data_IF_951046177199
#
_entry.id   IF_951046177199
#
_cell.length_a   1.000
_cell.length_b   1.000
_cell.length_c   1.000
_cell.angle_alpha   90.00
_cell.angle_beta   90.00
_cell.angle_gamma   90.00
#
_symmetry.space_group_name_H-M   'P 1'
#
loop_
_entity.id
_entity.type
_entity.pdbx_description
1 polymer ?
#
# COMPACT_ATOMS: atom_id res chain seq x y z
N UNK A 1 17.35 -62.21 90.66
CA UNK A 1 18.00 -61.18 91.94
C UNK A 1 18.11 -60.00 91.21
N UNK A 2 17.77 -58.60 91.44
CA UNK A 2 18.75 -57.43 91.13
C UNK A 2 19.01 -56.91 89.71
N UNK A 3 17.92 -55.93 89.11
CA UNK A 3 18.14 -54.58 89.90
C UNK A 3 17.33 -53.34 88.31
N UNK A 4 16.91 -52.66 88.42
CA UNK A 4 16.23 -52.15 87.70
C UNK A 4 16.74 -50.84 86.89
N UNK A 5 15.78 -49.93 86.04
CA UNK A 5 15.10 -48.60 85.73
C UNK A 5 15.93 -48.01 84.36
N UNK A 6 14.91 -47.45 83.98
CA UNK A 6 15.24 -46.14 83.37
C UNK A 6 15.86 -45.83 82.23
N UNK A 7 15.32 -45.55 81.36
CA UNK A 7 15.42 -43.51 80.46
C UNK A 7 14.58 -43.76 79.24
N UNK A 8 13.99 -42.89 79.30
CA UNK A 8 13.13 -41.76 78.26
C UNK A 8 13.85 -41.06 77.42
N UNK A 9 14.13 -41.49 76.42
CA UNK A 9 15.32 -40.47 75.36
C UNK A 9 14.03 -39.95 74.11
N UNK A 10 13.92 -39.08 74.14
CA UNK A 10 14.21 -37.88 72.81
C UNK A 10 14.11 -38.45 71.60
N UNK A 11 13.03 -37.78 70.44
CA UNK A 11 13.18 -37.17 69.86
C UNK A 11 12.93 -37.66 68.10
N UNK A 12 11.99 -37.26 67.62
CA UNK A 12 11.48 -36.74 66.40
C UNK A 12 10.68 -37.79 65.16
N UNK A 13 10.03 -38.14 64.73
CA UNK A 13 9.91 -38.56 63.16
C UNK A 13 10.74 -38.40 62.61
N UNK A 14 11.47 -39.30 61.92
CA UNK A 14 11.68 -39.27 60.54
C UNK A 14 10.76 -40.20 60.01
N UNK A 15 10.50 -39.32 58.46
CA UNK A 15 9.73 -40.57 57.45
C UNK A 15 10.48 -39.74 56.53
N UNK A 16 10.68 -41.55 55.70
CA UNK A 16 11.79 -42.03 54.52
C UNK A 16 10.84 -41.57 53.34
N UNK A 17 11.17 -41.32 52.06
CA UNK A 17 10.75 -41.44 50.59
C UNK A 17 11.34 -40.40 50.07
N UNK A 18 11.75 -40.70 48.70
CA UNK A 18 12.52 -41.50 48.47
C UNK A 18 13.26 -40.97 46.92
N UNK A 19 15.14 -41.71 47.05
CA UNK A 19 15.44 -41.09 45.63
C UNK A 19 14.90 -41.44 44.45
N UNK A 20 14.48 -40.42 43.15
CA UNK A 20 14.68 -40.85 42.26
C UNK A 20 15.61 -39.86 41.15
N UNK A 21 16.84 -40.44 40.94
CA UNK A 21 17.60 -39.87 40.24
C UNK A 21 16.66 -39.65 38.67
N UNK A 22 17.03 -38.43 38.23
CA UNK A 22 16.63 -37.83 36.87
C UNK A 22 18.00 -37.59 36.30
N UNK A 23 18.10 -38.55 35.30
CA UNK A 23 19.09 -38.25 34.24
C UNK A 23 19.09 -36.77 33.47
N UNK A 24 19.55 -36.00 33.58
CA UNK A 24 19.57 -34.62 32.47
C UNK A 24 20.32 -34.97 31.75
N UNK A 25 19.32 -35.65 30.37
CA UNK A 25 19.31 -35.16 29.08
C UNK A 25 18.97 -33.98 28.47
N UNK A 26 20.08 -33.58 28.10
CA UNK A 26 19.83 -32.08 27.30
C UNK A 26 19.44 -32.39 25.96
N UNK A 27 18.10 -32.06 26.03
CA UNK A 27 17.28 -32.43 24.24
C UNK A 27 17.60 -30.82 24.13
N UNK A 28 18.34 -30.51 23.52
CA UNK A 28 18.50 -28.78 22.91
C UNK A 28 17.11 -28.63 21.61
N UNK A 29 15.79 -27.99 22.04
CA UNK A 29 14.70 -28.00 20.97
C UNK A 29 15.35 -26.55 20.60
N UNK A 30 15.97 -27.37 19.47
CA UNK A 30 16.09 -26.09 18.05
C UNK A 30 14.83 -25.17 17.69
N UNK A 31 14.25 -24.34 17.93
CA UNK A 31 13.29 -23.33 17.47
C UNK A 31 13.51 -23.00 16.31
N UNK A 32 12.61 -23.44 14.82
CA UNK A 32 13.05 -22.85 13.91
C UNK A 32 12.35 -21.71 14.00
N UNK A 33 12.82 -20.51 13.54
CA UNK A 33 12.17 -19.41 13.43
C UNK A 33 11.95 -18.89 11.89
N UNK A 34 10.76 -19.01 11.37
CA UNK A 34 9.96 -19.00 9.80
C UNK A 34 10.09 -17.19 10.14
N UNK A 35 10.83 -16.73 9.51
CA UNK A 35 11.19 -15.21 9.29
C UNK A 35 10.33 -15.15 8.15
N UNK A 36 8.67 -14.69 8.15
CA UNK A 36 8.12 -14.22 7.15
C UNK A 36 8.67 -12.94 6.54
N UNK A 37 9.29 -12.58 5.40
CA UNK A 37 9.35 -11.48 4.83
C UNK A 37 8.42 -11.22 4.43
N UNK A 38 7.87 -9.61 5.25
CA UNK A 38 6.52 -8.81 4.47
C UNK A 38 7.28 -8.23 3.27
N UNK A 39 6.31 -8.71 2.02
CA UNK A 39 6.93 -8.10 0.59
C UNK A 39 6.61 -6.31 1.08
N UNK A 40 7.06 -5.55 0.74
CA UNK A 40 6.73 -4.46 0.90
C UNK A 40 5.35 -3.74 -0.28
N UNK A 41 4.32 -3.51 0.31
CA UNK A 41 3.15 -3.00 -1.03
C UNK A 41 3.90 -2.14 -1.88
N UNK A 42 3.45 -2.55 -2.90
CA UNK A 42 4.01 -1.43 -4.04
C UNK A 42 3.06 -0.04 -4.20
N UNK A 43 3.61 1.28 -4.32
CA UNK A 43 3.02 2.27 -3.83
C UNK A 43 2.08 2.55 -5.24
N UNK A 44 0.76 2.09 -5.49
CA UNK A 44 0.35 1.81 -6.82
C UNK A 44 -1.77 3.37 -6.16
N UNK A 45 -1.53 4.07 -6.89
CA UNK A 45 -2.90 4.78 -6.50
C UNK A 45 -3.96 4.19 -5.57
N UNK A 46 -5.08 5.16 -4.99
CA UNK A 46 -5.14 4.51 -3.85
C UNK A 46 -6.84 5.01 -3.56
N UNK A 47 -8.41 4.58 -2.95
CA UNK A 47 -9.23 5.57 -2.79
C UNK A 47 -9.91 5.59 -4.36
N UNK A 48 -10.12 4.90 -5.28
CA UNK A 48 -10.68 5.37 -6.67
C UNK A 48 -12.05 5.71 -5.87
N UNK A 49 -12.97 6.81 -7.20
CA UNK A 49 -14.35 7.16 -7.75
C UNK A 49 -13.96 7.52 -8.56
N UNK A 50 -15.26 6.56 -9.25
CA UNK A 50 -15.64 7.01 -10.39
C UNK A 50 -16.58 8.55 -10.69
N UNK A 51 -16.22 9.39 -11.43
CA UNK A 51 -16.72 10.67 -10.79
C UNK A 51 -17.50 10.83 -12.31
N UNK A 52 -17.44 10.55 -13.54
CA UNK A 52 -18.02 10.56 -14.52
C UNK A 52 -17.38 9.66 -15.70
N UNK A 53 -17.87 8.98 -16.94
CA UNK A 53 -17.46 8.46 -17.49
C UNK A 53 -17.54 6.47 -16.98
N UNK A 54 -17.19 6.06 -18.01
CA UNK A 54 -17.31 4.47 -18.03
C UNK A 54 -15.65 4.07 -17.67
N UNK A 55 -15.34 3.91 -16.39
CA UNK A 55 -14.08 3.37 -15.90
C UNK A 55 -14.04 1.92 -15.31
N UNK A 56 -13.68 1.07 -15.19
CA UNK A 56 -12.86 -0.40 -14.55
C UNK A 56 -12.02 -0.28 -13.75
N UNK A 57 -11.89 -0.02 -12.33
CA UNK A 57 -10.27 0.45 -11.70
C UNK A 57 -9.94 -1.30 -10.95
N UNK A 58 -9.12 -2.05 -12.16
CA UNK A 58 -8.51 -3.35 -11.60
C UNK A 58 -8.30 -3.64 -10.29
N UNK A 59 -8.08 -4.76 -10.22
CA UNK A 59 -7.40 -4.95 -8.83
C UNK A 59 -5.87 -5.24 -8.85
N UNK A 60 -4.96 -4.90 -7.88
CA UNK A 60 -3.90 -4.63 -8.14
C UNK A 60 -3.11 -6.26 -8.59
N UNK A 61 -2.36 -6.39 -9.77
CA UNK A 61 -1.72 -7.48 -9.83
C UNK A 61 -0.14 -7.51 -9.76
N UNK A 62 0.08 -7.57 -8.76
CA UNK A 62 1.76 -7.47 -8.08
C UNK A 62 1.63 -6.32 -8.52
N UNK A 63 2.58 -5.53 -8.65
CA UNK A 63 3.40 -3.86 -8.52
C UNK A 63 2.31 -3.12 -9.90
N UNK A 64 1.66 -3.76 -10.70
CA UNK A 64 0.81 -3.49 -11.56
C UNK A 64 -0.69 -2.84 -11.64
N UNK A 65 -0.97 -1.64 -12.17
CA UNK A 65 -2.74 -1.73 -11.87
C UNK A 65 -2.94 -1.14 -13.07
N UNK A 66 -4.16 -1.96 -13.44
CA UNK A 66 -4.49 -1.65 -14.82
C UNK A 66 -6.00 -1.16 -14.69
N UNK A 67 -6.71 0.10 -15.47
CA UNK A 67 -7.77 0.99 -15.60
C UNK A 67 -8.51 0.66 -17.30
N UNK A 68 -9.34 0.21 -16.95
CA UNK A 68 -10.12 0.11 -18.44
C UNK A 68 -10.84 1.38 -18.50
N UNK A 69 -11.05 2.08 -19.39
CA UNK A 69 -11.47 3.19 -19.87
C UNK A 69 -12.37 2.64 -21.21
N UNK A 70 -13.76 2.92 -21.26
CA UNK A 70 -14.91 2.33 -21.84
C UNK A 70 -15.47 3.82 -22.95
N UNK A 71 -15.45 4.83 -21.98
CA UNK A 71 -15.79 6.21 -22.64
C UNK A 71 -14.82 7.09 -23.19
N UNK A 72 -15.36 7.89 -23.87
CA UNK A 72 -14.35 8.82 -24.61
C UNK A 72 -13.39 9.56 -23.94
N UNK A 73 -14.79 10.25 -22.32
CA UNK A 73 -13.61 11.11 -21.51
C UNK A 73 -14.52 10.26 -20.04
N UNK A 74 -13.38 10.58 -19.44
CA UNK A 74 -13.65 10.13 -17.73
C UNK A 74 -12.82 10.98 -16.77
N UNK A 75 -13.60 10.48 -15.64
CA UNK A 75 -12.66 11.74 -14.64
C UNK A 75 -13.03 10.22 -13.29
N UNK A 76 -11.81 10.18 -12.62
CA UNK A 76 -11.46 9.21 -11.68
C UNK A 76 -10.48 10.42 -10.40
N UNK A 77 -11.74 10.41 -9.10
CA UNK A 77 -11.11 11.02 -8.02
C UNK A 77 -10.66 10.18 -7.61
N UNK A 78 -8.85 10.40 -6.40
CA UNK A 78 -8.30 9.42 -5.79
C UNK A 78 -8.24 9.88 -4.89
N UNK A 79 -8.31 9.21 -3.42
CA UNK A 79 -7.50 9.60 -1.90
C UNK A 79 -6.00 10.10 -2.61
N UNK A 80 -5.60 9.22 -3.24
CA UNK A 80 -3.55 9.31 -3.65
C UNK A 80 -3.71 8.73 -4.92
N UNK A 81 -2.98 9.66 -5.33
CA UNK A 81 -1.82 9.10 -6.71
C UNK A 81 -0.74 9.23 -6.84
N UNK A 82 0.14 8.17 -6.60
CA UNK A 82 1.82 7.87 -6.56
C UNK A 82 1.75 6.78 -7.86
N UNK A 83 2.75 6.76 -8.13
CA UNK A 83 3.47 5.39 -8.64
C UNK A 83 4.82 5.17 -8.52
N UNK A 84 5.23 3.87 -7.29
CA UNK A 84 6.17 3.64 -6.87
C UNK A 84 6.80 3.30 -7.83
N UNK A 85 8.78 3.38 -7.48
CA UNK A 85 9.94 2.78 -8.64
C UNK A 85 9.61 1.65 -9.78
N UNK A 86 9.09 0.63 -8.33
CA UNK A 86 8.99 -1.03 -9.05
C UNK A 86 7.40 -0.96 -9.73
N UNK A 87 6.38 0.17 -9.53
CA UNK A 87 5.29 -0.10 -9.84
C UNK A 87 4.99 0.43 -11.16
N UNK A 88 3.83 -0.03 -12.00
CA UNK A 88 2.86 0.47 -13.03
C UNK A 88 2.02 1.03 -13.26
N UNK A 89 1.31 1.85 -13.54
CA UNK A 89 -0.38 2.14 -13.73
C UNK A 89 -0.33 2.11 -15.64
N UNK A 90 -0.95 1.41 -15.77
CA UNK A 90 -1.79 0.81 -17.63
C UNK A 90 -2.85 1.47 -17.55
N UNK A 91 -3.22 2.31 -18.48
CA UNK A 91 -4.80 2.84 -18.97
C UNK A 91 -4.92 2.55 -20.59
N UNK A 92 -6.33 1.68 -20.39
CA UNK A 92 -6.74 1.12 -21.56
C UNK A 92 -7.79 2.07 -22.04
N UNK A 93 -7.54 2.41 -22.79
CA UNK A 93 -9.06 3.33 -23.31
C UNK A 93 -9.37 3.28 -24.52
N UNK A 94 -10.62 3.75 -25.16
CA UNK A 94 -10.95 2.92 -26.72
C UNK A 94 -10.18 3.72 -27.88
N UNK A 95 -9.02 4.80 -27.46
CA UNK A 95 -8.27 5.11 -28.22
C UNK A 95 -7.46 6.12 -27.96
N UNK A 96 -6.36 6.60 -29.47
CA UNK A 96 -5.65 8.05 -28.74
C UNK A 96 -6.28 8.86 -28.52
N UNK A 97 -7.83 9.57 -28.95
CA UNK A 97 -8.85 10.61 -29.01
C UNK A 97 -9.30 10.87 -27.57
N UNK A 98 -9.07 9.40 -26.83
CA UNK A 98 -10.00 8.99 -25.70
C UNK A 98 -9.32 9.85 -24.22
N UNK A 99 -9.44 10.56 -23.48
CA UNK A 99 -9.10 11.24 -22.06
C UNK A 99 -9.43 11.08 -21.12
N UNK A 100 -8.75 10.77 -19.70
CA UNK A 100 -9.05 10.20 -18.37
C UNK A 100 -8.02 11.53 -17.43
N UNK A 101 -9.26 12.04 -16.82
CA UNK A 101 -8.93 13.00 -15.20
C UNK A 101 -9.02 11.83 -14.51
N UNK A 102 -7.06 11.83 -14.00
CA UNK A 102 -7.17 11.49 -12.34
C UNK A 102 -7.09 12.68 -11.33
N UNK A 103 -7.70 12.85 -10.85
CA UNK A 103 -7.80 13.77 -9.39
C UNK A 103 -7.62 14.25 -8.08
N UNK A 104 -6.87 14.14 -7.65
CA UNK A 104 -6.30 13.73 -5.99
C UNK A 104 -7.31 14.66 -5.35
N UNK A 105 -8.31 14.01 -4.48
CA UNK A 105 -8.69 14.77 -3.65
C UNK A 105 -8.27 14.72 -1.84
N UNK A 106 -7.26 13.71 -1.64
CA UNK A 106 -6.81 13.59 -0.33
C UNK A 106 -5.59 14.99 -0.09
N UNK A 107 -4.70 14.67 0.75
CA UNK A 107 -3.77 15.89 0.96
C UNK A 107 -2.60 15.54 0.75
N UNK A 108 -1.99 14.49 0.09
CA UNK A 108 -0.81 13.81 -0.40
C UNK A 108 -0.31 14.36 -1.67
N UNK A 109 0.63 14.44 -1.44
CA UNK A 109 1.49 14.62 -3.53
C UNK A 109 1.69 13.48 -4.33
N UNK A 110 1.75 13.83 -5.40
CA UNK A 110 1.81 12.35 -6.43
C UNK A 110 3.33 12.08 -6.49
N UNK A 111 3.83 11.49 -6.73
CA UNK A 111 5.29 11.33 -6.66
C UNK A 111 4.91 9.87 -7.78
N UNK A 112 5.93 10.18 -9.06
CA UNK A 112 5.89 9.32 -10.44
C UNK A 112 7.23 8.77 -10.31
N UNK A 113 7.61 7.49 -9.58
CA UNK A 113 8.89 7.18 -9.47
C UNK A 113 8.93 5.43 -10.40
N UNK A 114 8.37 5.43 -10.84
CA UNK A 114 7.64 4.19 -11.63
C UNK A 114 7.26 4.57 -12.96
N UNK A 115 5.76 3.28 -13.75
CA UNK A 115 5.53 3.56 -14.75
C UNK A 115 4.00 4.15 -15.05
N UNK A 116 3.54 4.83 -16.36
CA UNK A 116 2.33 5.27 -16.69
C UNK A 116 2.54 4.63 -18.05
N UNK A 117 1.64 4.11 -18.62
CA UNK A 117 1.38 3.63 -19.88
C UNK A 117 -0.12 4.50 -20.48
N UNK A 118 -0.60 4.93 -21.11
CA UNK A 118 -1.99 4.97 -21.72
C UNK A 118 -1.68 4.74 -23.42
N UNK A 119 -2.54 4.10 -23.78
CA UNK A 119 -2.73 4.25 -25.41
C UNK A 119 -3.90 5.87 -25.57
N UNK A 120 -4.42 5.71 -24.92
CA UNK A 120 -4.81 7.66 -24.88
C UNK A 120 -4.02 8.90 -24.01
N UNK A 121 -4.82 9.93 -23.66
CA UNK A 121 -4.91 10.97 -22.69
C UNK A 121 -5.04 10.55 -21.50
N UNK A 122 -3.89 11.42 -20.98
CA UNK A 122 -3.88 11.11 -19.47
C UNK A 122 -3.64 12.06 -18.83
N UNK A 123 -4.57 12.80 -18.01
CA UNK A 123 -4.68 14.18 -16.92
C UNK A 123 -4.10 13.64 -15.73
N UNK A 124 -3.59 13.92 -14.55
CA UNK A 124 -2.78 13.99 -13.61
C UNK A 124 -3.85 15.49 -12.81
N UNK A 125 -4.33 15.67 -11.83
CA UNK A 125 -4.67 16.83 -10.75
C UNK A 125 -4.17 16.74 -9.37
N UNK A 126 -3.27 17.17 -9.21
CA UNK A 126 -3.07 17.40 -7.63
C UNK A 126 -2.86 18.85 -7.31
N UNK A 127 -3.54 19.56 -6.36
CA UNK A 127 -2.81 20.61 -5.71
C UNK A 127 -1.88 20.16 -4.97
N UNK A 128 -1.45 19.30 -4.40
CA UNK A 128 -0.46 18.94 -3.24
C UNK A 128 0.62 19.15 -3.82
N UNK A 129 1.12 18.91 -5.31
CA UNK A 129 1.78 19.20 -6.18
C UNK A 129 2.38 17.60 -6.91
N UNK A 130 2.85 17.63 -7.86
CA UNK A 130 3.14 16.51 -8.84
C UNK A 130 5.02 16.22 -9.42
N UNK A 131 5.19 15.34 -8.69
CA UNK A 131 7.03 14.69 -8.78
C UNK A 131 7.11 13.58 -9.73
N UNK A 132 7.62 13.86 -11.13
CA UNK A 132 7.69 13.02 -11.89
C UNK A 132 9.35 12.55 -11.20
N UNK A 133 10.09 12.05 -10.79
CA UNK A 133 11.20 11.41 -10.07
C UNK A 133 12.37 10.72 -11.36
N UNK A 134 13.73 10.43 -11.38
CA UNK A 134 14.93 10.29 -12.36
C UNK A 134 14.06 9.38 -12.79
N UNK A 135 13.59 8.10 -12.09
CA UNK A 135 13.07 6.78 -12.53
C UNK A 135 11.64 6.72 -13.20
N UNK A 136 10.83 7.80 -12.34
CA UNK A 136 9.75 7.46 -13.37
C UNK A 136 9.40 8.22 -14.94
N UNK A 137 8.54 7.31 -15.39
CA UNK A 137 8.09 7.01 -17.15
C UNK A 137 7.16 7.09 -17.21
N UNK A 138 7.09 8.27 -18.20
CA UNK A 138 5.19 8.40 -18.99
C UNK A 138 5.09 7.77 -20.40
N UNK A 139 4.54 7.11 -20.85
CA UNK A 139 4.43 6.61 -22.55
C UNK A 139 2.76 6.72 -22.62
N UNK A 140 2.42 7.74 -23.50
CA UNK A 140 1.05 7.97 -23.31
C UNK A 140 1.03 8.05 -24.80
N UNK A 141 -0.22 6.85 -25.82
CA UNK A 141 -0.53 7.25 -27.22
C UNK A 141 -1.30 8.94 -27.47
N UNK A 142 -1.40 9.56 -26.69
CA UNK A 142 -1.92 10.98 -26.95
C UNK A 142 -1.45 11.84 -26.45
N UNK A 143 -1.74 12.50 -24.95
CA UNK A 143 -0.59 13.19 -24.41
C UNK A 143 -0.98 13.23 -23.13
N UNK A 144 -0.28 13.88 -21.92
CA UNK A 144 -0.06 14.03 -20.68
C UNK A 144 0.04 14.98 -20.34
N UNK A 145 -0.82 15.27 -18.98
CA UNK A 145 -1.12 16.84 -18.60
C UNK A 145 -0.83 16.67 -17.05
N UNK A 146 -0.01 17.34 -16.85
CA UNK A 146 0.23 17.65 -14.79
C UNK A 146 0.00 18.76 -14.81
N UNK A 147 -0.97 19.24 -13.51
CA UNK A 147 -1.27 20.37 -13.30
C UNK A 147 -1.46 20.50 -11.54
N UNK A 148 -1.03 21.41 -11.16
CA UNK A 148 -1.65 21.42 -9.60
C UNK A 148 -2.94 22.79 -9.34
N UNK A 149 -3.24 22.74 -10.67
CA UNK A 149 -4.37 23.81 -10.60
C UNK A 149 -5.98 22.78 -11.19
N UNK A 150 -6.64 22.95 -10.61
CA UNK A 150 -7.98 21.88 -10.80
C UNK A 150 -8.77 22.27 -12.01
N UNK A 151 -9.93 21.32 -12.90
CA UNK A 151 -10.22 21.59 -13.48
C UNK A 151 -12.05 21.18 -13.04
N UNK A 152 -13.09 21.65 -13.68
CA UNK A 152 -14.50 20.71 -13.42
C UNK A 152 -14.95 19.90 -13.89
N UNK A 153 -15.51 19.08 -14.04
CA UNK A 153 -16.06 17.91 -14.14
C UNK A 153 -17.05 18.29 -15.84
N UNK A 154 -17.40 19.12 -15.60
CA UNK A 154 -18.09 19.87 -16.75
C UNK A 154 -17.46 20.45 -18.20
N UNK A 155 -16.17 21.17 -17.77
CA UNK A 155 -15.88 21.12 -18.44
C UNK A 155 -14.61 20.43 -18.86
N UNK A 156 -13.83 19.46 -17.91
CA UNK A 156 -13.00 18.33 -18.56
C UNK A 156 -14.17 17.78 -19.72
N UNK A 157 -15.00 17.05 -19.39
CA UNK A 157 -15.95 16.12 -20.28
C UNK A 157 -16.41 16.78 -21.87
N UNK A 158 -16.54 18.51 -21.80
CA UNK A 158 -16.62 19.26 -22.65
C UNK A 158 -15.70 19.33 -23.57
N UNK A 159 -14.60 18.94 -22.85
CA UNK A 159 -13.21 18.97 -23.33
C UNK A 159 -12.57 20.40 -23.51
N UNK A 160 -12.94 21.22 -22.54
CA UNK A 160 -12.66 22.74 -22.24
C UNK A 160 -11.57 22.77 -21.56
N UNK A 161 -10.03 22.92 -21.89
CA UNK A 161 -9.12 22.69 -20.33
C UNK A 161 -9.38 23.62 -19.95
N UNK A 162 -10.00 24.28 -18.72
CA UNK A 162 -9.80 25.52 -18.36
C UNK A 162 -9.59 25.22 -16.82
N UNK A 163 -8.38 24.83 -16.74
CA UNK A 163 -7.64 24.97 -15.20
C UNK A 163 -7.79 26.26 -14.58
N UNK A 164 -8.06 26.02 -13.16
CA UNK A 164 -8.59 27.27 -11.78
C UNK A 164 -7.58 26.25 -10.79
N UNK A 165 -7.65 27.37 -9.98
CA UNK A 165 -7.21 27.21 -8.53
C UNK A 165 -7.75 28.26 -7.79
N UNK A 166 -7.52 28.08 -6.60
CA UNK A 166 -7.95 28.66 -5.09
C UNK A 166 -7.39 29.71 -4.81
N UNK A 167 -5.68 29.63 -5.19
CA UNK A 167 -4.46 30.25 -4.96
C UNK A 167 -4.02 29.33 -4.08
N UNK A 168 -4.08 27.99 -3.44
CA UNK A 168 -3.47 26.92 -2.47
C UNK A 168 -2.39 26.08 -3.30
N UNK A 169 -1.97 26.19 -4.50
CA UNK A 169 -1.49 25.09 -5.56
C UNK A 169 -0.08 25.36 -5.18
N UNK A 170 0.89 24.37 -4.83
CA UNK A 170 2.29 24.54 -4.95
C UNK A 170 3.13 24.67 -6.16
N UNK A 171 3.77 25.16 -6.02
CA UNK A 171 5.05 25.66 -7.34
C UNK A 171 5.62 24.05 -7.65
N UNK A 172 5.77 24.48 -8.70
CA UNK A 172 5.91 22.92 -9.84
C UNK A 172 7.56 22.68 -9.64
#
# INVERSE_FOLDING_TARGET
>A
MRGPAAITGARRHATSARRIGMAVLLGGTSFLALTVQAAAQAVLPQGATVASGQVRIGSPSGNSLTINQSSSRAVVDWNSFSVGANASVNFVQPGAGSAILNRVRGTTSSTIAGQITANGQVFLVNPNGIAITPTGSVQVGGGFVASTLDISNADFNAGNLNFSGRGASSAV
#
